data_IF_823400951878
#
_entry.id   IF_823400951878
#
_cell.length_a   1.000
_cell.length_b   1.000
_cell.length_c   1.000
_cell.angle_alpha   90.00
_cell.angle_beta   90.00
_cell.angle_gamma   90.00
#
_symmetry.space_group_name_H-M   'P 1'
#
loop_
_entity.id
_entity.type
_entity.pdbx_description
1 polymer ?
#
# COMPACT_ATOMS: atom_id res chain seq x y z
N UNK A 1 -16.44 8.54 -28.90
CA UNK A 1 -14.80 8.19 -28.70
C UNK A 1 -14.18 8.75 -27.54
N UNK A 2 -13.85 9.61 -27.52
CA UNK A 2 -12.90 10.17 -26.29
C UNK A 2 -13.24 9.97 -25.41
N UNK A 3 -14.66 10.01 -24.81
CA UNK A 3 -15.05 9.86 -23.44
C UNK A 3 -15.06 8.44 -22.81
N UNK A 4 -15.31 7.74 -23.33
CA UNK A 4 -15.65 6.46 -22.97
C UNK A 4 -14.38 5.64 -22.62
N UNK A 5 -12.75 6.47 -23.66
CA UNK A 5 -11.83 5.80 -23.15
C UNK A 5 -10.81 6.97 -21.99
N UNK A 6 -11.30 8.45 -21.61
CA UNK A 6 -11.17 8.91 -20.66
C UNK A 6 -11.38 8.38 -19.45
N UNK A 7 -13.16 7.79 -19.21
CA UNK A 7 -13.89 7.12 -17.95
C UNK A 7 -12.76 6.01 -17.91
N UNK A 8 -12.88 5.45 -18.91
CA UNK A 8 -11.68 4.05 -18.37
C UNK A 8 -10.67 4.25 -17.76
N UNK A 9 -9.38 5.15 -18.99
CA UNK A 9 -8.14 5.14 -18.53
C UNK A 9 -8.24 6.07 -16.61
N UNK A 10 -9.84 7.37 -16.24
CA UNK A 10 -9.46 6.94 -15.04
C UNK A 10 -10.05 6.52 -13.77
N UNK A 11 -10.76 5.52 -14.22
CA UNK A 11 -11.06 4.16 -13.75
C UNK A 11 -10.21 3.25 -13.63
N UNK A 12 -9.23 3.20 -14.52
CA UNK A 12 -8.28 2.26 -14.26
C UNK A 12 -6.86 2.43 -13.42
N UNK A 13 -6.78 4.28 -13.64
CA UNK A 13 -6.01 4.60 -12.86
C UNK A 13 -6.14 4.21 -11.05
N UNK A 14 -7.38 4.94 -10.98
CA UNK A 14 -7.57 4.57 -9.74
C UNK A 14 -7.63 3.48 -9.08
N UNK A 15 -8.11 2.32 -9.70
CA UNK A 15 -8.25 1.36 -9.62
C UNK A 15 -6.78 0.13 -9.34
N UNK A 16 -5.90 0.46 -10.38
CA UNK A 16 -3.99 0.69 -9.90
C UNK A 16 -3.83 0.47 -8.77
N UNK A 17 -4.24 1.95 -8.66
CA UNK A 17 -3.45 2.93 -7.51
C UNK A 17 -4.29 2.05 -5.62
N UNK A 18 -5.69 1.66 -6.07
CA UNK A 18 -5.99 0.71 -5.16
C UNK A 18 -5.53 -0.82 -4.84
N UNK A 19 -5.02 -1.19 -5.97
CA UNK A 19 -4.05 -2.67 -6.33
C UNK A 19 -3.01 -2.61 -5.42
N UNK A 20 -1.96 -1.31 -6.36
CA UNK A 20 -0.82 -1.43 -5.67
C UNK A 20 -1.24 -1.16 -3.61
N UNK A 21 -1.79 -0.50 -3.29
CA UNK A 21 -1.85 -0.55 -1.75
C UNK A 21 -1.32 0.97 -1.47
N UNK A 22 -2.16 1.63 -0.55
CA UNK A 22 -1.92 2.85 -0.43
C UNK A 22 -0.21 2.52 0.85
N UNK A 23 -0.18 1.89 1.42
CA UNK A 23 0.85 1.43 2.30
C UNK A 23 2.14 1.39 1.28
N UNK A 24 2.15 1.16 0.14
CA UNK A 24 3.54 0.39 -0.94
C UNK A 24 3.62 1.87 -0.90
N UNK A 25 2.76 2.18 -1.61
CA UNK A 25 2.72 3.93 -2.33
C UNK A 25 3.30 5.06 -1.37
N UNK A 26 3.13 4.78 -0.53
CA UNK A 26 2.98 5.59 0.94
C UNK A 26 4.70 5.40 1.33
N UNK A 27 5.32 3.93 1.10
CA UNK A 27 6.64 3.97 1.36
C UNK A 27 7.36 4.20 0.35
N UNK A 28 7.07 4.14 -0.69
CA UNK A 28 7.89 4.58 -1.64
C UNK A 28 8.23 5.80 -2.28
N UNK A 29 6.69 6.65 -1.95
CA UNK A 29 7.17 8.24 -2.15
C UNK A 29 7.66 8.63 -0.83
N UNK A 30 7.53 8.23 0.33
CA UNK A 30 8.26 8.50 1.84
C UNK A 30 9.93 8.15 1.55
N UNK A 31 10.45 7.45 0.97
CA UNK A 31 11.44 6.87 0.87
C UNK A 31 11.63 7.77 -0.42
N UNK A 32 10.89 7.89 -1.41
CA UNK A 32 11.55 8.84 -2.13
C UNK A 32 12.20 10.65 -1.54
N UNK A 33 11.17 10.61 -0.96
CA UNK A 33 10.95 12.24 -0.28
C UNK A 33 12.34 12.18 0.96
N UNK A 34 12.39 11.49 1.47
CA UNK A 34 13.73 11.19 2.55
C UNK A 34 15.00 11.45 1.65
N UNK A 35 14.99 10.32 0.67
CA UNK A 35 16.30 10.54 -0.20
C UNK A 35 16.13 11.79 -0.74
N UNK A 36 15.59 12.66 -1.54
CA UNK A 36 15.88 14.10 -1.62
C UNK A 36 15.62 15.09 -0.80
N UNK A 37 15.31 15.08 -0.18
CA UNK A 37 15.22 16.20 1.12
C UNK A 37 15.61 15.77 2.63
N UNK A 38 15.67 14.96 2.82
CA UNK A 38 16.01 14.35 4.63
C UNK A 38 17.40 13.49 4.53
N UNK A 39 18.49 13.37 3.61
CA UNK A 39 19.38 12.59 3.21
C UNK A 39 20.25 12.67 3.89
N UNK A 40 20.38 14.05 4.74
CA UNK A 40 21.64 14.32 5.54
C UNK A 40 21.05 13.71 7.05
N UNK A 41 19.56 14.27 7.68
CA UNK A 41 19.19 13.77 8.40
C UNK A 41 18.82 11.87 8.63
N UNK A 42 18.54 11.47 7.62
CA UNK A 42 19.10 10.20 7.88
C UNK A 42 20.54 9.66 7.53
N UNK A 43 21.41 10.25 6.75
CA UNK A 43 22.54 10.30 7.26
C UNK A 43 23.34 10.52 8.62
N UNK A 44 23.30 11.54 9.00
CA UNK A 44 23.25 11.64 10.52
C UNK A 44 22.52 10.49 11.73
N UNK A 45 20.84 9.48 10.84
CA UNK A 45 20.81 9.14 11.83
C UNK A 45 21.59 7.57 11.90
N UNK A 46 22.34 7.45 11.04
CA UNK A 46 23.31 6.00 10.33
C UNK A 46 24.56 5.88 11.47
N UNK A 47 25.32 7.52 11.06
CA UNK A 47 26.48 7.72 12.17
C UNK A 47 25.87 7.62 13.17
N UNK A 48 24.95 8.17 14.13
CA UNK A 48 25.06 8.33 15.33
C UNK A 48 24.39 6.63 15.73
N UNK A 49 24.08 5.89 15.12
CA UNK A 49 24.00 4.65 15.22
C UNK A 49 25.13 3.70 15.11
N UNK A 50 25.67 3.56 14.37
CA UNK A 50 27.41 3.34 14.54
C UNK A 50 28.09 3.98 15.45
N UNK A 51 28.06 4.82 15.42
CA UNK A 51 29.16 5.31 17.13
C UNK A 51 28.36 5.74 18.41
N UNK A 52 27.35 4.82 18.40
CA UNK A 52 26.15 4.13 19.71
C UNK A 52 27.21 2.96 19.81
N UNK A 53 27.02 2.04 18.75
CA UNK A 53 26.91 0.66 18.75
C UNK A 53 28.62 0.59 19.13
N UNK A 54 29.43 1.42 18.68
CA UNK A 54 30.72 1.41 18.66
C UNK A 54 31.20 2.03 19.95
N UNK A 55 30.77 2.51 20.88
CA UNK A 55 30.65 3.37 22.23
C UNK A 55 29.95 2.01 23.22
N UNK A 56 28.86 1.43 22.65
CA UNK A 56 28.77 0.28 23.84
C UNK A 56 29.51 -0.56 23.36
N UNK A 57 30.21 -0.91 22.38
CA UNK A 57 30.98 -1.87 22.77
C UNK A 57 32.41 -1.88 23.65
N UNK A 58 32.83 -0.57 23.63
CA UNK A 58 33.82 0.04 24.10
C UNK A 58 33.81 0.21 25.61
N UNK A 59 32.18 0.40 25.85
CA UNK A 59 31.85 0.98 27.20
C UNK A 59 31.79 -1.07 28.50
N UNK A 60 31.48 -2.19 27.01
CA UNK A 60 31.59 -3.39 27.64
C UNK A 60 32.91 -3.88 28.06
N UNK A 61 33.85 -3.47 26.95
CA UNK A 61 35.38 -3.81 27.14
C UNK A 61 36.27 -2.89 28.14
N UNK A 62 35.60 -1.97 28.80
CA UNK A 62 36.04 -1.58 29.83
C UNK A 62 35.81 -1.48 31.13
N UNK A 63 36.58 -2.06 32.10
CA UNK A 63 36.58 -2.44 33.63
C UNK A 63 36.08 -1.05 34.51
N UNK A 64 34.75 -1.54 35.14
CA UNK A 64 33.99 -0.17 35.58
C UNK A 64 34.30 0.25 36.96
N UNK A 65 35.12 -0.88 37.43
CA UNK A 65 36.17 -0.56 38.66
C UNK A 65 37.18 -0.17 38.66
N UNK A 66 38.20 -0.22 37.59
CA UNK A 66 39.48 0.17 37.35
C UNK A 66 40.12 1.49 36.87
N UNK A 67 38.88 1.08 35.71
CA UNK A 67 39.09 2.53 34.69
C UNK A 67 37.77 3.59 34.95
N UNK A 68 37.13 3.46 35.97
CA UNK A 68 35.55 4.21 36.87
C UNK A 68 35.97 5.67 35.94
N UNK A 69 37.00 6.26 35.70
CA UNK A 69 36.93 7.76 35.29
C UNK A 69 36.53 7.54 33.55
N UNK A 70 37.22 7.03 32.55
CA UNK A 70 36.93 5.99 31.56
C UNK A 70 35.55 6.14 31.13
N UNK A 71 35.11 4.81 31.97
CA UNK A 71 33.91 4.43 31.79
C UNK A 71 32.78 5.23 32.05
N UNK A 72 32.54 6.38 33.01
CA UNK A 72 31.62 6.97 33.09
C UNK A 72 32.16 8.30 32.47
N UNK A 73 32.98 8.23 31.67
CA UNK A 73 32.81 9.64 30.54
C UNK A 73 32.53 8.85 29.31
N UNK A 74 32.55 7.67 29.05
CA UNK A 74 32.16 6.73 27.93
C UNK A 74 30.50 6.61 28.07
N UNK A 75 30.37 6.04 29.28
CA UNK A 75 28.84 5.99 29.23
C UNK A 75 28.09 7.21 29.29
N UNK A 76 28.17 8.27 29.77
CA UNK A 76 27.67 9.81 29.43
C UNK A 76 27.78 9.90 28.26
N UNK A 77 28.93 9.49 27.06
CA UNK A 77 28.73 10.23 25.80
C UNK A 77 27.77 8.82 24.70
N UNK A 78 28.03 7.48 25.75
CA UNK A 78 26.51 6.68 25.15
C UNK A 78 25.20 7.47 25.31
N UNK A 79 25.33 7.47 26.57
CA UNK A 79 23.57 8.08 27.21
C UNK A 79 23.02 9.44 26.36
N UNK A 80 24.42 10.07 26.00
CA UNK A 80 24.38 11.40 25.29
C UNK A 80 23.99 11.47 23.96
N UNK A 81 24.24 10.40 23.21
CA UNK A 81 23.85 9.63 21.74
C UNK A 81 22.86 9.07 21.31
N UNK A 82 22.37 8.24 22.88
CA UNK A 82 20.92 7.67 22.79
C UNK A 82 20.03 8.69 23.07
N UNK A 83 20.09 9.40 23.14
CA UNK A 83 19.70 10.84 23.88
C UNK A 83 18.64 11.83 22.56
N UNK A 84 20.29 12.04 21.83
CA UNK A 84 20.02 12.60 20.42
C UNK A 84 19.18 11.81 19.38
N UNK A 85 19.54 9.98 19.89
CA UNK A 85 19.27 9.21 18.37
C UNK A 85 17.38 9.80 18.22
N UNK A 86 16.97 9.49 19.83
CA UNK A 86 15.63 9.34 19.90
C UNK A 86 15.10 10.84 20.12
N UNK A 87 15.61 11.77 19.83
CA UNK A 87 15.50 13.33 19.29
C UNK A 87 14.98 13.12 17.98
N UNK A 88 15.87 12.78 17.37
CA UNK A 88 15.85 12.77 15.73
C UNK A 88 14.65 11.41 15.12
N UNK A 89 14.60 10.52 16.07
CA UNK A 89 13.54 10.05 15.35
C UNK A 89 12.37 10.37 16.15
N UNK A 90 11.77 10.96 17.06
CA UNK A 90 10.59 11.94 17.29
C UNK A 90 10.34 13.12 16.41
N UNK A 91 11.58 13.22 15.35
CA UNK A 91 11.49 14.58 14.74
C UNK A 91 10.66 14.00 13.31
N UNK A 92 12.02 12.85 13.01
CA UNK A 92 11.50 11.50 11.66
C UNK A 92 9.96 11.29 11.72
N UNK A 93 9.39 10.83 12.82
CA UNK A 93 8.09 10.57 13.06
C UNK A 93 7.05 11.23 13.18
N UNK A 94 7.13 12.21 13.62
CA UNK A 94 5.99 13.44 13.13
C UNK A 94 6.51 13.98 11.66
N UNK A 95 7.36 14.00 10.97
CA UNK A 95 7.28 14.16 9.55
C UNK A 95 7.06 13.52 8.53
N UNK A 96 6.83 12.03 9.52
CA UNK A 96 6.22 10.57 8.93
C UNK A 96 4.19 10.97 9.20
N UNK A 97 4.12 11.31 9.90
CA UNK A 97 2.52 11.18 10.29
C UNK A 97 2.10 12.40 10.07
N UNK A 98 2.48 14.19 9.36
CA UNK A 98 2.30 14.92 8.62
C UNK A 98 2.64 14.70 7.58
N UNK A 99 3.39 13.96 6.93
CA UNK A 99 3.46 13.22 5.32
C UNK A 99 2.20 12.36 5.15
N UNK A 100 1.87 11.48 5.96
CA UNK A 100 0.69 10.46 5.91
C UNK A 100 -0.07 11.18 5.81
N UNK A 101 -0.84 12.07 6.73
CA UNK A 101 -1.89 13.03 6.98
C UNK A 101 -2.28 13.23 5.15
N UNK A 102 -1.52 14.11 4.33
CA UNK A 102 -0.74 14.61 3.03
C UNK A 102 -1.39 14.05 1.99
N UNK A 103 -0.52 13.05 2.18
CA UNK A 103 -0.89 11.72 1.09
C UNK A 103 -1.75 11.26 1.40
N UNK A 104 -2.51 10.74 2.14
CA UNK A 104 -3.72 10.11 1.96
C UNK A 104 -4.75 10.81 1.89
N UNK A 105 -4.81 12.49 1.95
CA UNK A 105 -5.61 13.39 1.72
C UNK A 105 -5.59 13.44 0.22
N UNK A 106 -4.66 13.49 -0.08
CA UNK A 106 -3.98 13.64 -1.68
C UNK A 106 -4.43 12.63 -2.21
N UNK A 107 -4.43 11.24 -1.89
CA UNK A 107 -4.83 10.05 -2.93
C UNK A 107 -6.58 9.86 -2.78
N UNK A 108 -6.81 10.18 -1.60
CA UNK A 108 -8.24 10.19 -1.53
C UNK A 108 -8.81 11.04 -2.77
N UNK A 109 -7.92 12.50 -2.93
CA UNK A 109 -8.46 13.26 -3.34
C UNK A 109 -8.31 12.98 -5.40
N UNK A 110 -7.32 12.10 -5.15
CA UNK A 110 -6.80 11.70 -6.84
C UNK A 110 -8.39 10.78 -7.11
N UNK A 111 -8.21 9.74 -6.04
CA UNK A 111 -9.11 8.23 -6.28
C UNK A 111 -11.02 9.09 -6.37
N UNK A 112 -11.20 9.34 -4.83
CA UNK A 112 -12.58 9.05 -4.83
C UNK A 112 -12.87 10.54 -5.05
N UNK A 113 -12.36 11.87 -5.26
CA UNK A 113 -12.42 12.92 -5.66
C UNK A 113 -12.65 13.67 -7.13
N UNK A 114 -11.60 12.74 -8.03
CA UNK A 114 -11.52 12.83 -9.32
C UNK A 114 -12.72 11.82 -9.54
N UNK A 115 -13.09 10.81 -9.29
CA UNK A 115 -14.25 10.02 -9.39
C UNK A 115 -15.55 10.86 -9.77
N UNK A 116 -15.46 11.71 -8.39
CA UNK A 116 -16.51 12.35 -8.19
C UNK A 116 -17.00 14.09 -9.20
N UNK A 117 -15.71 14.63 -8.84
CA UNK A 117 -15.71 15.78 -10.46
C UNK A 117 -15.91 15.34 -11.39
N UNK A 118 -15.42 14.20 -12.17
CA UNK A 118 -16.27 13.53 -13.37
C UNK A 118 -17.39 13.18 -13.62
N UNK A 119 -17.90 12.31 -12.20
CA UNK A 119 -19.25 11.98 -12.40
C UNK A 119 -19.95 13.65 -12.18
N UNK A 120 -19.92 14.25 -11.76
CA UNK A 120 -20.35 15.78 -11.76
C UNK A 120 -20.64 16.45 -13.52
N UNK A 121 -19.35 16.53 -13.81
CA UNK A 121 -18.98 17.07 -15.02
C UNK A 121 -19.74 16.77 -15.89
N UNK A 122 -19.96 14.99 -16.18
CA UNK A 122 -20.35 14.53 -16.97
C UNK A 122 -21.92 13.89 -16.91
N UNK A 123 -22.39 14.58 -15.87
CA UNK A 123 -24.15 14.02 -15.32
C UNK A 123 -24.71 14.51 -16.82
N UNK A 124 -24.67 15.31 -17.74
CA UNK A 124 -25.93 15.39 -18.44
C UNK A 124 -25.67 14.88 -19.62
N UNK A 125 -24.34 14.30 -19.83
CA UNK A 125 -24.14 13.51 -20.99
C UNK A 125 -24.40 12.43 -21.10
N UNK A 126 -25.12 11.75 -22.56
CA UNK A 126 -25.04 9.93 -22.35
C UNK A 126 -23.81 9.50 -22.69
N UNK A 127 -23.27 8.68 -22.39
CA UNK A 127 -22.05 8.14 -22.84
C UNK A 127 -22.64 6.90 -24.29
N UNK A 128 -23.46 6.56 -23.92
CA UNK A 128 -23.86 5.58 -25.38
C UNK A 128 -25.20 5.54 -25.18
N UNK A 129 -26.15 5.61 -26.62
CA UNK A 129 -27.46 5.64 -26.81
C UNK A 129 -27.74 4.72 -27.18
N UNK A 130 -28.53 3.67 -26.55
CA UNK A 130 -29.13 2.28 -26.67
C UNK A 130 -30.06 2.20 -28.00
N UNK A 131 -30.25 1.55 -29.16
CA UNK A 131 -31.16 1.11 -30.08
C UNK A 131 -32.30 0.16 -29.10
N UNK A 132 -33.73 1.36 -29.75
CA UNK A 132 -34.72 0.46 -28.91
C UNK A 132 -35.43 -0.71 -29.14
N UNK A 133 -35.75 -1.33 -27.82
CA UNK A 133 -35.95 -2.62 -27.51
C UNK A 133 -34.76 -3.54 -27.26
N UNK A 134 -33.64 -3.01 -27.05
CA UNK A 134 -32.22 -4.09 -26.32
C UNK A 134 -32.40 -4.88 -25.28
N UNK A 135 -33.15 -3.74 -24.77
CA UNK A 135 -32.73 -3.68 -22.57
C UNK A 135 -34.16 -4.25 -22.10
N UNK A 136 -35.38 -3.85 -22.96
CA UNK A 136 -36.39 -3.71 -22.45
C UNK A 136 -36.21 -2.66 -21.06
N UNK A 137 -37.33 -2.75 -19.59
CA UNK A 137 -37.58 -2.12 -19.09
C UNK A 137 -36.37 -1.38 -18.07
N UNK A 138 -35.56 -2.67 -18.25
CA UNK A 138 -33.84 -2.36 -17.62
C UNK A 138 -32.74 -0.94 -18.49
N UNK A 139 -33.27 -0.93 -19.01
CA UNK A 139 -33.00 0.86 -19.89
C UNK A 139 -33.06 2.20 -18.73
N UNK A 140 -34.09 1.90 -18.37
CA UNK A 140 -34.46 3.06 -17.65
C UNK A 140 -33.44 3.17 -16.21
N UNK A 141 -32.97 1.79 -15.43
CA UNK A 141 -31.90 1.73 -14.49
C UNK A 141 -30.31 2.23 -15.26
N UNK A 142 -30.14 1.87 -16.13
CA UNK A 142 -28.79 2.00 -16.72
C UNK A 142 -28.62 3.96 -17.33
N UNK A 143 -29.94 4.33 -17.06
CA UNK A 143 -30.06 5.97 -17.57
C UNK A 143 -30.02 6.48 -15.80
N UNK A 144 -30.17 5.75 -15.19
CA UNK A 144 -30.03 6.61 -13.89
C UNK A 144 -28.33 6.67 -13.31
N UNK A 145 -28.23 7.96 -12.56
CA UNK A 145 -29.01 8.81 -11.62
C UNK A 145 -28.87 9.90 -12.63
N UNK A 146 -28.66 10.45 -13.97
CA UNK A 146 -28.68 11.86 -14.63
C UNK A 146 -28.58 11.57 -16.02
N UNK A 147 -28.75 10.53 -16.51
CA UNK A 147 -29.43 10.12 -17.87
C UNK A 147 -30.36 10.42 -18.74
N UNK A 148 -30.15 10.52 -19.53
CA UNK A 148 -31.91 10.93 -20.93
C UNK A 148 -32.03 9.65 -20.70
N UNK A 149 -33.41 9.03 -20.62
CA UNK A 149 -33.98 7.72 -21.35
C UNK A 149 -33.55 7.28 -22.68
N UNK A 150 -32.94 5.88 -22.21
CA UNK A 150 -31.94 5.24 -23.49
C UNK A 150 -30.83 5.09 -23.78
N UNK A 151 -29.69 5.85 -22.94
CA UNK A 151 -28.76 5.83 -23.04
C UNK A 151 -28.03 5.29 -21.56
N UNK A 152 -26.68 5.16 -21.69
CA UNK A 152 -25.65 4.94 -20.74
C UNK A 152 -25.56 5.86 -19.80
N UNK A 153 -25.51 5.41 -18.60
CA UNK A 153 -25.00 6.49 -17.35
C UNK A 153 -23.87 6.62 -17.20
N UNK A 154 -22.72 8.05 -17.21
CA UNK A 154 -21.53 7.61 -16.97
C UNK A 154 -20.96 6.89 -15.40
N UNK A 155 -21.88 7.26 -14.49
CA UNK A 155 -21.67 6.24 -13.26
C UNK A 155 -21.74 5.03 -13.57
N UNK A 156 -22.99 4.45 -14.22
CA UNK A 156 -23.20 2.86 -14.72
C UNK A 156 -22.02 2.26 -15.59
N UNK A 157 -21.03 2.92 -16.43
CA UNK A 157 -19.98 3.08 -17.18
C UNK A 157 -19.19 2.87 -16.23
N UNK A 158 -18.79 3.52 -15.43
CA UNK A 158 -17.55 3.40 -14.30
C UNK A 158 -17.75 2.57 -13.26
N UNK A 159 -18.74 2.45 -12.95
CA UNK A 159 -19.37 0.92 -12.22
C UNK A 159 -18.99 -0.28 -13.19
N UNK A 160 -19.32 -0.46 -14.51
CA UNK A 160 -18.72 -1.30 -15.15
C UNK A 160 -17.80 -1.87 -15.23
N UNK A 161 -16.78 -0.47 -15.49
CA UNK A 161 -15.06 -0.85 -15.78
C UNK A 161 -14.73 -1.12 -14.32
N UNK A 162 -15.41 -1.35 -13.40
CA UNK A 162 -14.68 -0.80 -12.24
C UNK A 162 -14.94 -2.07 -12.01
N UNK A 163 -15.86 -2.56 -12.13
CA UNK A 163 -16.41 -4.40 -11.95
C UNK A 163 -15.38 -5.81 -12.27
N UNK A 164 -14.89 -5.24 -13.92
CA UNK A 164 -14.23 -5.48 -14.65
C UNK A 164 -13.13 -5.80 -14.18
N UNK A 165 -12.11 -4.70 -13.72
CA UNK A 165 -10.85 -4.24 -13.38
C UNK A 165 -10.55 -5.23 -12.35
N UNK A 166 -11.59 -5.19 -11.03
CA UNK A 166 -11.43 -6.10 -9.82
C UNK A 166 -11.83 -7.68 -10.24
N UNK A 167 -12.21 -7.81 -11.13
CA UNK A 167 -12.44 -9.66 -11.46
C UNK A 167 -11.16 -9.94 -12.09
N UNK A 168 -10.88 -8.74 -13.06
CA UNK A 168 -9.30 -9.08 -13.41
C UNK A 168 -8.56 -9.12 -12.67
N UNK A 169 -8.36 -8.16 -11.52
CA UNK A 169 -7.45 -8.16 -9.97
C UNK A 169 -7.61 -9.82 -9.39
N UNK A 170 -8.80 -10.28 -9.34
CA UNK A 170 -8.89 -11.36 -8.43
C UNK A 170 -7.86 -12.58 -9.12
N UNK A 171 -8.84 -12.97 -10.61
CA UNK A 171 -7.97 -13.46 -11.11
C UNK A 171 -6.29 -13.71 -11.16
N UNK A 172 -5.80 -12.58 -11.34
CA UNK A 172 -4.19 -12.38 -11.48
C UNK A 172 -3.63 -12.56 -10.15
N UNK A 173 -4.46 -12.30 -8.71
CA UNK A 173 -4.38 -13.45 -7.72
C UNK A 173 -4.11 -14.30 -7.40
N UNK A 174 -5.28 -15.22 -7.58
CA UNK A 174 -5.47 -16.89 -7.78
C UNK A 174 -4.43 -17.15 -8.53
N UNK A 175 -3.82 -16.55 -10.28
CA UNK A 175 -2.99 -17.61 -10.77
C UNK A 175 -1.59 -17.05 -9.72
N UNK A 176 -1.78 -16.36 -9.72
CA UNK A 176 0.14 -15.72 -8.81
C UNK A 176 0.00 -16.61 -7.44
N UNK A 177 -1.36 -17.19 -6.80
CA UNK A 177 -1.36 -18.05 -5.38
C UNK A 177 -1.00 -19.39 -6.07
N UNK A 178 -1.80 -19.86 -6.77
CA UNK A 178 -1.37 -21.58 -7.68
C UNK A 178 0.06 -21.67 -8.37
N UNK A 179 0.62 -20.44 -8.52
CA UNK A 179 1.90 -20.74 -8.67
C UNK A 179 2.62 -20.80 -7.47
N UNK A 180 2.43 -20.00 -6.49
CA UNK A 180 3.03 -20.65 -5.20
C UNK A 180 2.97 -21.96 -4.03
N UNK A 181 1.72 -22.45 -4.45
CA UNK A 181 1.24 -23.23 -3.95
C UNK A 181 1.95 -24.88 -4.97
N UNK A 182 1.82 -24.81 -5.90
CA UNK A 182 2.88 -25.75 -6.78
C UNK A 182 3.88 -26.22 -6.55
N UNK A 183 4.64 -25.29 -5.42
CA UNK A 183 6.20 -25.37 -5.08
C UNK A 183 5.77 -26.02 -3.77
N UNK A 184 4.71 -26.56 -3.05
CA UNK A 184 4.94 -27.54 -1.30
C UNK A 184 4.43 -28.92 -2.12
N UNK A 185 5.40 -29.53 -3.07
CA UNK A 185 5.08 -30.90 -3.20
C UNK A 185 4.85 -31.63 -1.75
N UNK A 186 3.77 -32.70 -1.14
CA UNK A 186 3.98 -33.02 -0.27
C UNK A 186 4.60 -34.77 -0.04
N UNK A 187 5.57 -34.33 0.76
CA UNK A 187 6.57 -35.50 0.66
C UNK A 187 5.92 -36.97 1.27
N UNK A 188 6.18 -37.82 0.19
CA UNK A 188 5.31 -39.34 0.37
C UNK A 188 6.47 -40.16 1.63
N UNK A 189 5.36 -40.57 2.22
CA UNK A 189 5.71 -41.21 3.29
C UNK A 189 4.92 -42.61 3.64
N UNK A 190 5.31 -43.44 2.67
CA UNK A 190 4.66 -44.60 2.73
C UNK A 190 5.58 -45.81 3.74
N UNK A 191 4.96 -46.46 4.72
CA UNK A 191 5.03 -47.46 5.52
C UNK A 191 4.03 -47.98 6.58
N UNK A 192 3.73 -48.71 6.96
CA UNK A 192 3.34 -50.58 6.49
C UNK A 192 1.93 -51.10 7.29
N UNK A 193 1.46 -51.66 6.62
CA UNK A 193 0.35 -52.67 7.48
C UNK A 193 1.64 -54.22 7.42
N UNK A 194 1.32 -54.83 8.85
CA UNK A 194 1.12 -56.03 7.90
C UNK A 194 0.45 -56.45 10.03
N UNK A 195 -0.48 -57.32 9.56
CA UNK A 195 -0.90 -58.34 10.40
C UNK A 195 -1.30 -58.54 11.71
N UNK A 196 -2.59 -59.04 11.93
CA UNK A 196 -2.90 -58.84 13.22
C UNK A 196 -3.10 -59.83 14.31
N UNK A 197 -3.22 -58.89 15.50
CA UNK A 197 -3.35 -60.32 16.40
C UNK A 197 -4.65 -59.98 17.41
N UNK A 198 -5.24 -60.92 18.32
CA UNK A 198 -6.72 -60.59 18.83
C UNK A 198 -6.55 -59.90 20.28
N UNK A 199 -7.97 -59.30 20.14
CA UNK A 199 -8.80 -59.44 21.59
C UNK A 199 -9.91 -59.21 22.00
N UNK A 200 -11.12 -59.58 22.72
CA UNK A 200 -11.82 -59.30 22.90
C UNK A 200 -13.15 -59.63 21.98
#
# INVERSE_FOLDING_TARGET
MSLIVTIFVLVFITELISWIGKSVLFDFVYALYLRIFCSAAVARQRKLKSEILVGKKELLQTSAQDQFAKWAKLRRSVDKGLADLEKLNSELSSYRSSFSLKFNGAIWLLTTGLQFFVSWWYRKTAVFFLPPGWFGPVTWWLALPFAPAGSVSCGVWQMACRRVIKVGERVVRDLVMVESESVTIPSEQQKATPAGEKSS
#
